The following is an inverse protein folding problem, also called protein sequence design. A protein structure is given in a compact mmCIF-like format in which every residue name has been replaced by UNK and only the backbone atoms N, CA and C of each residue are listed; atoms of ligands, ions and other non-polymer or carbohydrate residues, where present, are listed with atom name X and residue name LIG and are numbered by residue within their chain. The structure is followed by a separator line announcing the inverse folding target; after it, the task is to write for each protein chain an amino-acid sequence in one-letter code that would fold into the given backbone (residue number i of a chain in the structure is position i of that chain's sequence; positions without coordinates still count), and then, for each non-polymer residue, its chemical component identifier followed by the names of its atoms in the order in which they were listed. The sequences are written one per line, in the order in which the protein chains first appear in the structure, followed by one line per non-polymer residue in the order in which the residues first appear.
data_IF_294023799567
#
_entry.id   IF_294023799567
#
_cell.length_a   1.000
_cell.length_b   1.000
_cell.length_c   1.000
_cell.angle_alpha   90.00
_cell.angle_beta   90.00
_cell.angle_gamma   90.00
#
_symmetry.space_group_name_H-M   'P 1'
#
loop_
_entity.id
_entity.type
_entity.pdbx_description
1 polymer ?
#
# COMPACT_ATOMS: atom_id res chain seq x y z
N UNK A 1 -32.14 17.15 -4.74
CA UNK A 1 -31.04 17.99 -4.11
C UNK A 1 -30.00 16.82 -3.80
N UNK A 2 -29.18 17.00 -5.02
CA UNK A 2 -27.88 16.42 -4.93
C UNK A 2 -27.19 16.29 -3.70
N UNK A 3 -27.09 14.74 -3.21
CA UNK A 3 -26.36 14.80 -1.75
C UNK A 3 -24.48 15.04 -1.96
N UNK A 4 -23.82 16.32 -1.65
CA UNK A 4 -22.69 16.40 -1.78
C UNK A 4 -21.92 15.25 -1.74
N UNK A 5 -21.03 14.86 -2.64
CA UNK A 5 -19.98 13.95 -2.59
C UNK A 5 -19.58 14.43 -1.11
N UNK A 6 -19.11 13.05 -0.14
CA UNK A 6 -18.41 12.91 0.53
C UNK A 6 -16.73 13.38 0.28
N UNK A 7 -16.30 13.64 1.58
CA UNK A 7 -14.82 14.23 1.90
C UNK A 7 -13.97 12.82 1.46
N UNK A 8 -14.81 11.68 1.31
CA UNK A 8 -13.73 10.51 1.16
C UNK A 8 -13.57 10.41 -0.39
N UNK A 9 -15.02 10.43 -0.99
CA UNK A 9 -15.14 10.81 -2.37
C UNK A 9 -14.30 11.65 -3.19
N UNK A 10 -14.56 12.90 -2.59
CA UNK A 10 -13.56 14.17 -2.70
C UNK A 10 -11.84 13.81 -3.18
N UNK A 11 -11.20 13.12 -1.67
CA UNK A 11 -10.27 12.71 -1.73
C UNK A 11 -9.33 11.50 -2.80
N UNK A 12 -10.17 10.74 -2.92
CA UNK A 12 -9.68 9.31 -4.04
C UNK A 12 -10.25 9.03 -5.03
N UNK A 13 -11.56 9.89 -5.39
CA UNK A 13 -12.38 9.52 -6.66
C UNK A 13 -12.51 8.28 -6.98
N UNK A 14 -13.01 7.19 -5.86
CA UNK A 14 -13.04 5.68 -6.23
C UNK A 14 -14.16 5.30 -5.13
N UNK A 15 -15.06 4.26 -5.80
CA UNK A 15 -15.83 3.88 -4.88
C UNK A 15 -15.68 3.11 -3.57
N UNK A 16 -14.45 2.02 -3.88
CA UNK A 16 -13.43 1.60 -2.48
C UNK A 16 -12.34 2.24 -2.46
N UNK A 17 -12.39 2.95 -0.96
CA UNK A 17 -10.63 3.16 -0.78
C UNK A 17 -10.19 1.95 -0.34
N UNK A 18 -8.80 1.02 -0.35
CA UNK A 18 -8.08 0.67 0.10
C UNK A 18 -6.56 1.15 1.06
N UNK A 19 -6.48 0.82 1.99
CA UNK A 19 -5.38 1.72 2.69
C UNK A 19 -4.62 0.43 3.46
N UNK A 20 -3.50 0.55 3.69
CA UNK A 20 -2.91 -0.50 4.21
C UNK A 20 -2.45 0.25 5.49
N UNK A 21 -2.28 -0.55 6.76
CA UNK A 21 -1.80 0.28 8.09
C UNK A 21 -0.44 -0.91 8.28
N UNK A 22 0.63 0.64 8.11
CA UNK A 22 1.86 0.01 8.36
C UNK A 22 2.41 -0.23 9.65
N UNK A 23 2.63 -1.03 10.90
CA UNK A 23 3.47 -0.59 11.68
C UNK A 23 4.51 -0.09 11.61
N UNK A 24 5.14 1.16 12.03
CA UNK A 24 6.54 1.34 11.88
C UNK A 24 7.36 1.25 13.17
N UNK A 25 8.34 0.75 12.55
CA UNK A 25 9.84 0.51 13.74
C UNK A 25 10.83 1.46 13.36
N UNK A 26 11.37 1.78 12.09
CA UNK A 26 12.33 2.63 11.30
C UNK A 26 11.97 3.22 10.02
N UNK A 27 12.66 4.03 9.53
CA UNK A 27 12.11 5.03 7.87
C UNK A 27 12.65 3.71 6.68
N UNK A 28 13.41 2.98 6.91
CA UNK A 28 14.12 2.06 6.21
C UNK A 28 12.69 0.89 5.85
N UNK A 29 12.48 0.45 6.83
CA UNK A 29 11.49 -0.97 6.78
C UNK A 29 10.01 0.31 6.53
N UNK A 30 9.72 1.10 6.80
CA UNK A 30 8.01 2.29 6.94
C UNK A 30 8.35 2.23 5.03
N UNK A 31 9.53 2.45 4.20
CA UNK A 31 9.33 3.16 3.30
C UNK A 31 9.39 2.01 2.32
N UNK A 32 10.01 0.62 2.77
CA UNK A 32 10.18 -0.54 1.93
C UNK A 32 8.49 -1.46 1.75
N UNK A 33 7.67 -1.00 3.11
CA UNK A 33 6.61 -1.10 3.12
C UNK A 33 5.29 -0.43 2.70
N UNK A 34 5.75 0.44 2.29
CA UNK A 34 4.81 1.70 1.52
C UNK A 34 4.74 1.63 0.16
N UNK A 35 6.08 1.34 0.34
CA UNK A 35 6.29 0.61 -1.96
C UNK A 35 5.51 -0.93 -2.07
N UNK A 36 5.29 -1.47 -0.90
CA UNK A 36 4.88 -2.80 -1.47
C UNK A 36 3.23 -2.63 -1.23
N UNK A 37 2.93 -1.89 -0.60
CA UNK A 37 1.40 -0.97 -0.88
C UNK A 37 0.91 -0.17 -1.75
N UNK A 38 1.83 0.44 -2.55
CA UNK A 38 1.97 1.08 -3.64
C UNK A 38 1.61 0.36 -4.64
N UNK A 39 2.88 -0.58 -5.04
CA UNK A 39 2.74 -1.59 -5.76
C UNK A 39 1.83 -2.11 -6.06
N UNK A 40 0.85 -2.88 -4.59
CA UNK A 40 -0.01 -3.36 -4.68
C UNK A 40 -1.31 -2.53 -5.05
N UNK A 41 -1.33 -1.36 -5.44
CA UNK A 41 -2.51 -1.14 -5.86
C UNK A 41 -3.05 -0.30 -4.46
N UNK A 42 -2.57 -0.25 -3.78
CA UNK A 42 -3.51 0.50 -2.62
C UNK A 42 -3.92 2.08 -2.51
N UNK A 43 -4.96 2.51 -2.09
CA UNK A 43 -5.09 3.69 -2.61
C UNK A 43 -3.95 4.96 -1.43
N UNK A 44 -3.78 4.14 -0.70
CA UNK A 44 -2.45 5.51 0.04
C UNK A 44 -2.31 4.04 1.96
N UNK A 45 -1.61 4.91 2.72
CA UNK A 45 -0.99 4.12 3.60
C UNK A 45 -1.40 4.69 5.33
N UNK A 46 -1.71 4.16 6.40
CA UNK A 46 -1.58 4.55 7.69
C UNK A 46 -0.18 4.33 7.94
N UNK A 47 0.84 4.76 8.63
CA UNK A 47 1.54 4.77 9.43
C UNK A 47 1.17 4.99 10.84
N UNK A 48 1.71 3.75 11.63
CA UNK A 48 1.61 4.08 13.22
C UNK A 48 2.88 3.26 13.97
N UNK A 49 2.49 3.17 15.41
CA UNK A 49 3.77 3.14 15.88
C UNK A 49 3.34 2.75 17.85
N UNK A 50 3.51 1.74 18.13
CA UNK A 50 3.20 1.23 19.47
C UNK A 50 4.36 1.38 20.50
N UNK A 51 5.88 1.95 19.62
CA UNK A 51 7.32 1.50 20.38
C UNK A 51 7.75 3.26 19.79
N UNK A 52 7.48 3.66 18.94
CA UNK A 52 8.22 5.18 18.89
C UNK A 52 7.28 6.11 19.06
N UNK A 53 8.01 7.25 20.25
CA UNK A 53 7.03 8.51 20.46
C UNK A 53 6.89 9.32 19.14
N UNK A 54 5.50 9.86 19.45
CA UNK A 54 4.70 10.52 17.87
C UNK A 54 5.71 11.96 17.48
N UNK A 55 6.74 12.26 18.02
CA UNK A 55 7.41 12.90 16.94
C UNK A 55 8.05 12.85 16.18
N UNK A 56 8.82 11.01 16.57
CA UNK A 56 9.16 9.89 15.87
C UNK A 56 8.69 9.63 14.52
N UNK A 57 6.76 9.24 15.01
CA UNK A 57 6.48 8.96 13.69
C UNK A 57 6.07 10.48 12.75
N UNK A 58 6.31 10.99 13.13
CA UNK A 58 5.88 12.68 12.05
C UNK A 58 6.76 12.54 11.65
N UNK A 59 8.18 12.93 12.29
CA UNK A 59 9.74 12.94 11.27
C UNK A 59 9.50 11.89 10.46
N UNK A 60 9.11 10.46 10.52
CA UNK A 60 9.13 9.26 9.73
C UNK A 60 8.60 9.43 8.86
N UNK A 61 6.93 10.11 8.84
CA UNK A 61 6.27 10.50 8.07
C UNK A 61 6.59 11.35 6.97
N UNK A 62 7.54 12.49 7.13
CA UNK A 62 8.26 13.50 6.99
C UNK A 62 9.12 13.42 6.00
N UNK A 63 9.97 12.24 6.18
CA UNK A 63 10.98 11.31 5.47
C UNK A 63 10.73 10.79 4.26
N UNK A 64 9.52 9.65 4.35
CA UNK A 64 8.73 9.18 3.79
C UNK A 64 7.81 10.01 2.75
N UNK A 65 6.98 10.90 3.28
CA UNK A 65 6.38 11.69 2.26
C UNK A 65 7.17 12.42 0.84
N UNK A 66 8.58 12.58 0.63
CA UNK A 66 9.07 12.76 -0.73
C UNK A 66 9.30 11.86 -1.74
N UNK A 67 9.38 10.33 -1.32
CA UNK A 67 9.25 9.36 -2.15
C UNK A 67 8.01 8.76 -2.30
N UNK A 68 7.19 9.39 -2.49
CA UNK A 68 5.76 9.35 -2.70
C UNK A 68 4.94 10.46 -3.26
N UNK A 69 5.31 11.44 -3.95
CA UNK A 69 4.56 12.57 -4.50
C UNK A 69 3.47 12.34 -4.84
N UNK A 70 1.93 12.73 -4.39
CA UNK A 70 0.52 12.51 -5.04
C UNK A 70 -0.19 11.52 -4.23
N UNK A 71 0.39 10.38 -3.38
CA UNK A 71 -0.12 9.38 -2.75
C UNK A 71 -0.31 9.44 -1.42
N UNK A 72 -1.15 9.30 -0.86
CA UNK A 72 -1.88 9.41 0.49
C UNK A 72 -1.10 8.60 1.67
N UNK A 73 -1.12 9.05 2.29
CA UNK A 73 -0.07 9.24 3.70
C UNK A 73 -0.60 9.56 4.93
N UNK A 74 -1.40 9.10 5.51
CA UNK A 74 -1.92 9.16 7.03
C UNK A 74 -0.98 8.76 7.75
N UNK A 75 -1.37 9.14 9.20
CA UNK A 75 -0.54 8.74 10.83
C UNK A 75 -2.02 8.34 10.96
N UNK A 76 -1.93 7.25 12.04
CA UNK A 76 -2.83 6.61 13.34
C UNK A 76 -1.97 6.54 14.71
N UNK A 77 -2.64 6.44 15.89
CA UNK A 77 -2.44 6.35 17.08
C UNK A 77 -1.71 7.17 17.60
N UNK A 78 -1.67 8.56 18.00
CA UNK A 78 -0.78 9.43 18.50
C UNK A 78 -1.10 9.66 19.71
N UNK A 79 0.15 9.60 21.40
CA UNK A 79 -0.41 9.16 22.27
C UNK A 79 -0.44 10.76 22.48
N UNK A 80 -1.21 11.92 22.30
CA UNK A 80 -1.54 12.98 22.04
C UNK A 80 -3.48 13.42 22.24
N UNK A 81 -3.50 13.94 22.85
CA UNK A 81 -4.84 15.14 22.89
C UNK A 81 -5.18 15.04 21.58
N UNK A 82 -6.38 15.12 20.72
CA UNK A 82 -7.02 15.29 19.53
C UNK A 82 -6.28 17.03 19.41
N UNK A 83 -6.83 18.06 20.65
CA UNK A 83 -6.44 19.20 20.05
C UNK A 83 -4.65 19.54 19.73
N UNK A 84 -3.40 18.76 20.42
CA UNK A 84 -2.21 18.40 20.42
C UNK A 84 -1.93 18.31 19.12
N UNK A 85 -2.65 16.76 18.95
CA UNK A 85 -2.02 16.45 17.86
C UNK A 85 -2.69 17.29 16.30
N UNK A 86 -3.50 17.90 16.17
CA UNK A 86 -3.70 19.00 15.19
C UNK A 86 -3.38 20.17 15.24
N UNK A 87 -2.14 20.29 16.13
CA UNK A 87 -1.32 21.39 16.34
C UNK A 87 0.32 21.00 15.42
N UNK A 88 0.58 19.55 15.89
CA UNK A 88 1.58 19.30 15.40
C UNK A 88 1.32 18.51 13.73
N UNK A 89 0.21 18.23 13.34
CA UNK A 89 0.48 17.74 12.35
C UNK A 89 0.80 19.35 11.38
N UNK A 90 1.81 18.06 10.23
CA UNK A 90 2.07 19.06 9.01
C UNK A 90 1.16 19.23 7.83
N UNK A 91 1.05 19.65 7.19
CA UNK A 91 0.23 20.20 5.53
C UNK A 91 0.22 18.78 4.97
N UNK A 92 1.78 18.11 5.10
CA UNK A 92 1.77 17.05 4.12
C UNK A 92 1.35 15.68 4.63
N UNK A 93 0.96 15.67 6.02
CA UNK A 93 -0.34 14.64 6.77
C UNK A 93 -1.27 14.35 5.86
N UNK A 94 -1.66 13.49 5.36
CA UNK A 94 -3.07 13.07 4.23
C UNK A 94 -4.33 12.98 5.55
N UNK A 95 -4.18 12.07 6.38
CA UNK A 95 -5.11 11.91 6.91
C UNK A 95 -4.24 11.71 8.40
N UNK A 96 -5.54 11.81 9.63
CA UNK A 96 -5.54 11.31 10.91
C UNK A 96 -6.21 9.91 11.38
N UNK A 97 -5.44 9.14 11.67
CA UNK A 97 -6.88 8.19 12.41
C UNK A 97 -6.43 8.47 14.28
N UNK A 98 -7.84 8.73 14.94
CA UNK A 98 -7.71 8.30 16.29
C UNK A 98 -8.98 6.90 16.98
N UNK A 99 -8.19 6.37 17.59
CA UNK A 99 -8.79 5.36 18.00
C UNK A 99 -9.88 5.51 18.78
N UNK A 100 -10.22 6.98 19.67
CA UNK A 100 -10.68 7.45 20.57
C UNK A 100 -11.26 9.18 19.88
N UNK A 101 -11.93 9.03 19.04
CA UNK A 101 -12.16 10.49 18.47
C UNK A 101 -13.03 11.53 19.30
N UNK A 102 -13.09 11.31 20.79
CA UNK A 102 -14.68 12.16 21.16
C UNK A 102 -15.45 11.57 21.07
N UNK A 103 -15.61 10.32 19.86
CA UNK A 103 -17.16 10.31 19.84
C UNK A 103 -17.99 10.05 20.61
N UNK A 104 -17.96 10.10 21.88
CA UNK A 104 -18.90 10.01 23.13
C UNK A 104 -19.99 11.17 23.83
N UNK A 105 -21.06 10.15 23.18
CA UNK A 105 -22.54 11.18 23.99
C UNK A 105 -22.84 11.30 25.03
N UNK A 106 -22.01 10.95 26.15
CA UNK A 106 -21.50 11.45 27.70
C UNK A 106 -20.33 12.43 27.43
N UNK A 107 -19.63 12.90 26.32
CA UNK A 107 -18.56 14.01 26.52
C UNK A 107 -19.16 15.32 26.63
N UNK A 108 -18.57 16.51 27.67
CA UNK A 108 -19.45 18.07 27.34
C UNK A 108 -19.21 18.46 26.13
N UNK A 109 -20.25 19.03 25.74
CA UNK A 109 -19.96 20.21 24.35
C UNK A 109 -18.80 21.09 24.39
N UNK A 110 -18.39 21.19 25.95
CA UNK A 110 -17.12 21.73 25.81
C UNK A 110 -15.38 21.47 24.88
N UNK A 111 -15.83 20.25 25.11
CA UNK A 111 -14.60 19.23 25.32
C UNK A 111 -14.53 18.82 23.12
N UNK A 112 -15.86 19.01 23.13
CA UNK A 112 -16.42 18.91 21.43
C UNK A 112 -15.62 20.07 20.59
N UNK A 113 -16.27 20.91 21.08
CA UNK A 113 -15.65 22.66 20.99
C UNK A 113 -14.56 22.88 21.01
N UNK A 114 -13.55 22.53 21.32
CA UNK A 114 -11.94 22.57 21.56
C UNK A 114 -11.85 21.69 20.73
N UNK A 115 -11.64 20.47 20.03
CA UNK A 115 -11.08 19.45 18.89
C UNK A 115 -11.91 20.66 17.75
N UNK A 116 -13.00 20.92 17.31
CA UNK A 116 -13.31 21.44 16.41
C UNK A 116 -12.29 22.83 16.53
N UNK A 117 -12.17 23.72 16.88
CA UNK A 117 -11.74 24.76 16.99
C UNK A 117 -10.21 24.47 16.95
N UNK A 118 -9.41 23.78 17.54
CA UNK A 118 -8.11 23.05 17.09
C UNK A 118 -7.84 22.81 15.36
N UNK A 119 -8.50 21.77 15.01
CA UNK A 119 -8.70 21.63 13.82
C UNK A 119 -8.84 22.54 12.82
N UNK A 120 -9.96 23.41 13.34
CA UNK A 120 -10.03 24.69 12.44
C UNK A 120 -8.93 25.39 12.41
N UNK A 121 -8.19 25.69 13.69
CA UNK A 121 -7.12 26.58 13.70
C UNK A 121 -5.76 26.28 13.78
N UNK A 122 -5.53 25.01 12.98
CA UNK A 122 -4.42 24.10 12.90
C UNK A 122 -4.18 24.51 11.00
N UNK A 123 -5.53 24.73 10.53
CA UNK A 123 -5.38 25.34 9.27
C UNK A 123 -5.05 23.49 8.16
N UNK A 124 -5.30 22.09 9.09
CA UNK A 124 -5.03 21.18 8.35
C UNK A 124 -6.15 20.57 7.62
N UNK A 125 -5.92 20.21 6.46
CA UNK A 125 -7.20 19.77 5.11
C UNK A 125 -6.96 18.55 5.32
N UNK A 126 -6.36 17.33 5.86
CA UNK A 126 -6.65 16.28 5.80
C UNK A 126 -7.99 15.43 5.71
N UNK A 127 -7.99 14.20 5.75
CA UNK A 127 -9.12 13.57 6.23
C UNK A 127 -8.77 12.83 7.89
N UNK A 128 -10.04 13.00 8.75
CA UNK A 128 -10.17 12.89 10.17
C UNK A 128 -10.89 11.21 9.81
N UNK A 129 -10.32 10.40 10.50
CA UNK A 129 -10.83 9.21 10.42
C UNK A 129 -11.28 9.01 11.86
N UNK A 130 -12.23 8.34 12.59
CA UNK A 130 -12.97 8.65 13.65
C UNK A 130 -13.19 7.12 14.35
N UNK A 131 -12.00 6.81 15.06
CA UNK A 131 -12.05 5.18 15.91
C UNK A 131 -13.50 5.36 16.51
N UNK A 132 -13.84 4.42 16.64
CA UNK A 132 -15.22 2.98 17.42
C UNK A 132 -14.75 2.09 17.82
N UNK A 133 -14.47 1.59 18.75
CA UNK A 133 -14.31 0.16 18.96
C UNK A 133 -15.90 -0.30 19.41
N UNK A 134 -16.12 -1.14 18.24
CA UNK A 134 -17.53 -1.94 18.36
C UNK A 134 -17.79 -2.71 19.46
N UNK A 135 -16.46 -3.36 19.79
CA UNK A 135 -16.79 -4.08 20.86
C UNK A 135 -17.29 -3.51 22.19
N UNK A 136 -17.06 -2.11 22.44
CA UNK A 136 -17.04 -1.34 23.61
C UNK A 136 -18.68 -0.63 23.78
N UNK A 137 -19.09 -0.61 22.62
CA UNK A 137 -20.55 0.65 22.34
C UNK A 137 -21.68 -0.34 22.85
N UNK A 138 -22.48 0.10 23.67
CA UNK A 138 -24.34 -0.09 23.84
C UNK A 138 -24.95 0.09 22.98
N UNK A 139 -25.80 -0.53 22.81
CA UNK A 139 -26.65 0.01 21.79
C UNK A 139 -27.39 1.14 21.51
N UNK A 140 -27.33 3.17 20.56
CA UNK A 140 -27.70 3.91 20.58
C UNK A 140 -26.21 4.46 21.41
N UNK A 141 -25.07 3.98 21.95
CA UNK A 141 -23.95 5.27 21.95
C UNK A 141 -23.37 5.71 20.89
N UNK A 142 -23.76 6.09 19.74
CA UNK A 142 -23.00 6.67 19.05
C UNK A 142 -23.99 7.80 18.97
N UNK A 143 -23.48 9.01 19.23
CA UNK A 143 -24.30 10.45 18.83
C UNK A 143 -23.60 10.88 17.34
N UNK A 144 -25.16 10.98 16.89
CA UNK A 144 -25.23 11.45 15.39
C UNK A 144 -24.13 12.98 15.43
N UNK A 145 -24.68 14.12 16.08
CA UNK A 145 -23.35 15.38 16.31
C UNK A 145 -21.94 14.78 16.37
N UNK A 146 -21.43 13.60 17.37
CA UNK A 146 -20.11 13.67 17.19
C UNK A 146 -19.75 12.51 16.02
N UNK A 147 -20.78 12.26 15.53
CA UNK A 147 -20.34 11.48 14.18
C UNK A 147 -19.84 12.59 12.61
N UNK A 148 -20.84 14.26 12.87
CA UNK A 148 -20.46 15.13 11.98
C UNK A 148 -18.99 15.61 12.12
N UNK A 149 -18.53 15.33 12.91
CA UNK A 149 -17.29 16.05 13.14
C UNK A 149 -15.56 15.19 12.55
N UNK A 150 -16.16 13.62 12.17
CA UNK A 150 -15.06 13.35 11.50
C UNK A 150 -15.67 12.68 10.27
N UNK A 151 -14.77 13.55 8.82
CA UNK A 151 -14.92 12.85 7.98
C UNK A 151 -15.42 11.56 7.46
N UNK A 152 -15.08 10.13 8.08
CA UNK A 152 -15.00 8.95 8.03
C UNK A 152 -15.19 8.36 9.32
N UNK A 153 -16.06 7.38 9.74
CA UNK A 153 -15.81 6.37 10.59
C UNK A 153 -15.55 5.49 10.60
N UNK A 154 -14.58 4.64 11.59
CA UNK A 154 -13.93 3.77 11.44
C UNK A 154 -14.02 3.15 12.53
N UNK A 155 -14.55 1.62 11.94
CA UNK A 155 -14.69 0.55 12.63
C UNK A 155 -13.24 0.06 13.02
N UNK A 156 -13.49 -0.81 13.99
CA UNK A 156 -12.30 -2.03 14.07
C UNK A 156 -13.21 -3.11 15.00
N UNK A 157 -12.04 -4.35 15.06
CA UNK A 157 -12.90 -5.44 15.66
C UNK A 157 -11.85 -5.41 16.91
N UNK A 158 -12.32 -6.26 18.31
CA UNK A 158 -11.43 -6.70 19.25
C UNK A 158 -10.04 -7.09 19.38
N UNK A 159 -9.61 -8.16 17.86
CA UNK A 159 -8.41 -9.09 18.17
C UNK A 159 -7.95 -8.42 16.27
N UNK A 160 -8.14 -7.49 15.81
CA UNK A 160 -7.99 -6.89 14.44
C UNK A 160 -8.11 -7.93 13.23
N UNK A 161 -9.03 -8.56 13.99
CA UNK A 161 -10.57 -9.12 12.67
C UNK A 161 -11.40 -7.53 12.26
N UNK A 162 -11.86 -8.26 11.38
CA UNK A 162 -12.86 -6.82 11.21
C UNK A 162 -14.03 -7.39 11.76
N UNK A 163 -14.95 -6.42 12.20
CA UNK A 163 -16.46 -6.27 12.74
C UNK A 163 -17.15 -7.38 11.74
N UNK A 164 -18.01 -8.01 12.60
CA UNK A 164 -19.28 -8.85 11.48
C UNK A 164 -20.13 -7.77 11.07
N UNK A 165 -20.49 -8.38 9.59
CA UNK A 165 -21.73 -7.45 9.17
C UNK A 165 -22.92 -7.08 9.64
N UNK A 166 -23.00 -8.31 11.02
CA UNK A 166 -24.40 -7.53 11.15
C UNK A 166 -24.67 -6.60 12.52
N UNK A 167 -23.19 -6.41 12.85
CA UNK A 167 -22.96 -5.52 13.95
C UNK A 167 -22.62 -4.38 12.92
N UNK A 168 -22.17 -4.14 11.38
CA UNK A 168 -21.97 -2.98 10.84
C UNK A 168 -23.30 -3.11 10.61
N UNK A 169 -23.68 -3.51 9.56
CA UNK A 169 -25.44 -3.12 9.51
C UNK A 169 -26.62 -2.68 10.19
N UNK A 170 -26.41 -2.87 11.69
CA UNK A 170 -26.61 -2.52 12.72
C UNK A 170 -26.27 -0.88 13.04
N UNK A 171 -24.92 -0.79 12.99
CA UNK A 171 -24.80 0.53 13.24
C UNK A 171 -25.19 1.28 11.64
N UNK A 172 -24.94 1.28 10.70
CA UNK A 172 -25.58 1.76 9.38
C UNK A 172 -26.93 2.04 9.53
N UNK A 173 -27.64 1.16 10.05
CA UNK A 173 -29.16 2.01 10.49
C UNK A 173 -29.27 2.93 11.39
N UNK A 174 -28.23 3.22 11.95
CA UNK A 174 -28.56 4.57 13.21
C UNK A 174 -27.55 5.59 12.46
N UNK A 175 -26.51 4.86 11.72
CA UNK A 175 -25.53 6.27 11.48
C UNK A 175 -26.03 6.84 10.04
N UNK A 176 -26.59 7.73 9.56
CA UNK A 176 -27.20 8.60 8.25
C UNK A 176 -25.57 8.87 7.50
N UNK A 177 -25.88 8.94 6.44
CA UNK A 177 -24.89 8.63 5.21
C UNK A 177 -23.29 8.94 5.07
N UNK A 178 -22.94 8.78 6.72
CA UNK A 178 -20.60 9.04 6.90
C UNK A 178 -20.30 8.16 6.25
N UNK A 179 -19.33 8.66 5.13
CA UNK A 179 -18.57 7.26 4.18
C UNK A 179 -17.93 6.63 5.36
N UNK A 180 -18.24 5.09 5.91
CA UNK A 180 -17.64 4.29 6.76
C UNK A 180 -16.41 3.40 6.11
N UNK A 181 -15.38 3.37 7.07
CA UNK A 181 -14.04 2.80 7.47
C UNK A 181 -14.48 1.28 7.94
N UNK A 182 -13.91 0.53 7.28
CA UNK A 182 -13.66 -1.17 8.42
C UNK A 182 -11.94 -0.90 8.16
N UNK A 183 -11.48 -1.30 9.70
CA UNK A 183 -9.84 -1.84 10.04
C UNK A 183 -9.87 -2.88 10.30
N UNK A 184 -9.31 -4.14 9.57
CA UNK A 184 -9.09 -5.41 9.97
C UNK A 184 -8.07 -6.54 8.72
N UNK A 185 -7.96 -7.36 9.60
CA UNK A 185 -7.42 -8.61 8.57
C UNK A 185 -8.41 -9.08 7.63
N UNK A 186 -8.42 -8.54 6.58
CA UNK A 186 -9.13 -8.62 5.31
C UNK A 186 -8.69 -10.13 4.21
N UNK A 187 -8.95 -10.32 3.89
CA UNK A 187 -8.74 -11.48 2.87
C UNK A 187 -9.23 -11.77 1.46
N UNK A 188 -8.89 -11.54 0.73
CA UNK A 188 -9.94 -12.11 -1.08
C UNK A 188 -11.38 -13.24 -0.58
N UNK A 189 -11.46 -13.92 0.45
CA UNK A 189 -12.16 -14.77 0.68
C UNK A 189 -13.19 -14.16 1.62
N UNK A 190 -12.64 -12.76 2.68
CA UNK A 190 -13.98 -12.55 3.63
C UNK A 190 -14.39 -11.21 3.29
N UNK A 191 -13.62 -9.95 1.87
CA UNK A 191 -13.88 -8.94 1.75
C UNK A 191 -15.09 -8.66 1.06
N UNK A 192 -15.63 -9.78 0.00
CA UNK A 192 -17.05 -9.65 -0.60
C UNK A 192 -18.24 -9.39 0.53
N UNK A 193 -17.92 -10.21 1.47
CA UNK A 193 -19.24 -9.42 2.44
C UNK A 193 -19.31 -8.55 2.84
N UNK A 194 -18.41 -7.12 2.46
CA UNK A 194 -18.47 -5.73 3.33
C UNK A 194 -18.86 -4.94 2.23
N UNK A 195 -18.38 -5.40 1.00
CA UNK A 195 -18.30 -4.05 -0.40
C UNK A 195 -19.40 -3.48 -0.59
N UNK A 196 -20.74 -3.83 -0.28
CA UNK A 196 -21.61 -3.17 -0.35
C UNK A 196 -22.09 -2.67 0.63
N UNK A 197 -21.10 -2.43 2.11
CA UNK A 197 -21.98 -1.78 2.75
C UNK A 197 -20.83 -0.57 3.14
N UNK A 198 -19.16 -1.07 2.81
CA UNK A 198 -18.47 -0.22 3.63
C UNK A 198 -17.64 0.24 2.41
N UNK A 199 -17.16 1.28 2.38
CA UNK A 199 -16.53 2.88 1.36
C UNK A 199 -14.81 2.07 1.64
N UNK A 200 -14.40 1.94 2.82
CA UNK A 200 -13.08 2.04 3.02
C UNK A 200 -12.76 0.83 3.79
N UNK A 201 -11.78 0.59 3.40
CA UNK A 201 -10.93 -0.76 3.93
C UNK A 201 -9.63 -0.47 4.39
N UNK A 202 -9.22 -0.25 5.93
CA UNK A 202 -8.11 -0.18 6.14
C UNK A 202 -7.44 -1.55 6.96
N UNK A 203 -6.84 -1.95 5.79
CA UNK A 203 -6.10 -3.37 5.81
C UNK A 203 -4.74 -3.38 6.96
N UNK A 204 -5.20 -4.40 7.92
CA UNK A 204 -3.97 -4.46 9.07
C UNK A 204 -3.31 -5.79 8.68
N UNK A 205 -1.98 -5.54 8.80
CA UNK A 205 -1.35 -6.64 8.52
C UNK A 205 -1.85 -7.88 9.91
N UNK A 206 -1.46 -9.30 9.30
CA UNK A 206 -1.75 -10.69 10.11
C UNK A 206 -1.05 -10.40 11.46
N UNK A 207 -1.42 -10.60 12.65
CA UNK A 207 -0.67 -9.80 13.96
C UNK A 207 0.45 -11.72 13.93
N UNK A 208 0.36 -13.06 13.55
CA UNK A 208 1.07 -13.58 13.14
C UNK A 208 2.23 -13.17 12.48
N UNK A 209 2.38 -12.58 12.19
CA UNK A 209 4.25 -12.35 10.92
C UNK A 209 4.92 -11.55 11.46
N UNK A 210 6.29 -12.73 11.53
CA UNK A 210 7.50 -12.05 12.70
C UNK A 210 8.35 -10.77 12.13
N UNK A 211 7.62 -10.26 11.29
CA UNK A 211 8.55 -9.15 10.95
C UNK A 211 7.68 -7.90 10.48
N UNK A 212 6.22 -8.21 10.85
CA UNK A 212 5.37 -6.93 10.51
C UNK A 212 5.79 -6.55 8.79
N UNK A 213 6.21 -7.20 7.81
CA UNK A 213 5.92 -7.09 6.70
C UNK A 213 4.78 -7.38 5.82
N UNK A 214 4.66 -6.55 5.29
CA UNK A 214 2.83 -6.73 3.79
C UNK A 214 3.23 -7.89 3.39
N UNK A 215 2.39 -8.78 3.26
CA UNK A 215 2.46 -9.73 1.59
C UNK A 215 1.70 -8.82 0.74
N UNK A 216 2.80 -8.64 -0.33
CA UNK A 216 2.23 -7.71 -1.41
C UNK A 216 1.19 -8.95 -2.15
N UNK A 217 1.53 -10.17 -2.51
CA UNK A 217 0.56 -10.81 -3.49
C UNK A 217 -0.73 -10.63 -2.65
N UNK A 218 -1.23 -11.27 -1.35
CA UNK A 218 -2.39 -11.11 -0.71
C UNK A 218 -2.92 -9.64 -1.02
N UNK A 219 -2.27 -8.56 -0.38
CA UNK A 219 -2.85 -7.41 -0.88
C UNK A 219 -3.42 -7.15 -2.01
N UNK A 220 -2.30 -7.33 -3.43
CA UNK A 220 -2.63 -7.42 -4.62
C UNK A 220 -3.73 -7.78 -5.30
N UNK A 221 -4.21 -9.32 -4.76
CA UNK A 221 -5.53 -10.08 -5.09
C UNK A 221 -6.60 -9.32 -4.38
N UNK A 222 -6.27 -8.97 -2.70
CA UNK A 222 -7.33 -8.21 -2.14
C UNK A 222 -7.83 -6.46 -3.21
N UNK A 223 -7.02 -6.17 -3.72
CA UNK A 223 -7.25 -4.63 -3.99
C UNK A 223 -8.10 -5.45 -5.91
N UNK A 224 -7.38 -6.11 -6.19
CA UNK A 224 -7.94 -6.80 -7.41
C UNK A 224 -9.39 -7.19 -7.48
N UNK A 225 -9.92 -7.53 -6.23
CA UNK A 225 -10.79 -8.28 -6.03
C UNK A 225 -12.01 -7.10 -6.06
N UNK A 226 -11.11 -5.77 -4.92
CA UNK A 226 -12.09 -4.60 -4.93
C UNK A 226 -12.59 -4.42 -5.92
N UNK A 227 -11.72 -4.00 -6.90
CA UNK A 227 -11.69 -3.25 -7.80
C UNK A 227 -12.56 -4.05 -9.03
N UNK A 228 -12.30 -5.50 -8.85
CA UNK A 228 -13.60 -5.88 -10.32
C UNK A 228 -15.00 -6.11 -9.89
N UNK A 229 -15.37 -6.00 -8.39
CA UNK A 229 -16.42 -5.65 -7.67
C UNK A 229 -17.18 -4.31 -8.04
N UNK A 230 -16.24 -3.52 -7.80
CA UNK A 230 -16.44 -1.92 -8.72
C UNK A 230 -16.63 -1.72 -9.77
N UNK A 231 -16.20 -2.40 -10.88
CA UNK A 231 -16.27 -2.86 -12.20
C UNK A 231 -17.61 -3.79 -12.85
N UNK A 232 -18.02 -4.73 -11.72
CA UNK A 232 -19.34 -5.05 -12.02
C UNK A 232 -20.51 -3.98 -11.08
N UNK A 233 -20.53 -3.26 -11.06
CA UNK A 233 -21.69 -2.16 -10.13
C UNK A 233 -21.56 -1.33 -10.80
N UNK A 234 -20.43 -1.47 -11.66
CA UNK A 234 -21.32 -0.03 -12.94
C UNK A 234 -21.86 -0.49 -14.27
N UNK A 235 -21.67 -1.95 -14.18
CA UNK A 235 -22.71 -2.30 -15.27
C UNK A 235 -24.20 -2.55 -14.78
N UNK A 236 -24.84 -2.68 -13.33
CA UNK A 236 -26.03 -3.49 -13.27
C UNK A 236 -26.85 -1.27 -12.82
N UNK A 237 -26.38 0.01 -13.05
CA UNK A 237 -26.95 0.80 -13.01
C UNK A 237 -26.33 2.16 -13.96
N UNK A 238 -27.27 2.00 -15.10
CA UNK A 238 -27.11 3.53 -15.41
C UNK A 238 -27.68 4.67 -14.66
N UNK A 239 -26.23 5.75 -14.88
CA UNK A 239 -26.81 7.17 -14.60
C UNK A 239 -25.60 7.37 -15.89
N UNK A 240 -26.02 8.45 -16.78
CA UNK A 240 -25.26 8.88 -17.73
C UNK A 240 -24.30 10.20 -16.90
N UNK A 241 -23.29 10.00 -17.48
CA UNK A 241 -22.14 11.22 -17.99
C UNK A 241 -20.71 10.88 -18.01
N UNK A 242 -20.23 11.18 -19.58
CA UNK A 242 -18.96 11.15 -19.85
C UNK A 242 -18.05 12.29 -19.58
N UNK A 243 -16.84 11.69 -19.02
CA UNK A 243 -15.87 12.18 -19.57
C UNK A 243 -14.71 11.78 -18.49
N UNK A 244 -13.33 11.49 -18.96
CA UNK A 244 -12.70 10.14 -19.02
C UNK A 244 -11.33 11.16 -18.27
N UNK A 245 -10.33 10.38 -17.18
CA UNK A 245 -9.34 10.81 -17.07
C UNK A 245 -8.59 9.52 -16.71
N UNK A 246 -7.55 9.27 -17.83
CA UNK A 246 -6.42 8.37 -16.81
C UNK A 246 -5.45 9.17 -15.55
N UNK A 247 -5.95 8.64 -14.46
CA UNK A 247 -5.19 9.35 -13.82
C UNK A 247 -3.62 9.52 -14.09
N UNK A 248 -3.53 11.04 -14.22
CA UNK A 248 -2.06 11.91 -14.44
C UNK A 248 -1.62 11.40 -13.39
N UNK A 249 -0.70 10.17 -13.17
CA UNK A 249 0.58 10.31 -12.77
C UNK A 249 1.93 11.55 -13.27
N UNK A 250 2.30 12.46 -12.53
CA UNK A 250 2.89 13.58 -13.00
C UNK A 250 4.01 13.48 -13.54
N UNK A 251 4.20 14.17 -15.28
CA UNK A 251 5.64 13.71 -15.66
C UNK A 251 6.72 13.76 -15.50
N UNK A 252 6.94 13.49 -14.08
CA UNK A 252 8.20 13.81 -13.39
C UNK A 252 8.49 12.27 -13.27
N UNK A 253 7.31 11.22 -12.85
CA UNK A 253 7.77 10.09 -12.78
C UNK A 253 7.79 8.64 -13.91
N UNK A 254 6.85 9.52 -15.00
CA UNK A 254 7.00 8.87 -15.93
C UNK A 254 8.21 9.11 -16.83
N UNK A 255 8.88 10.38 -16.93
CA UNK A 255 10.19 10.39 -17.14
C UNK A 255 11.63 9.81 -17.35
N UNK A 256 11.63 8.58 -15.76
CA UNK A 256 12.27 7.76 -15.95
C UNK A 256 12.26 6.72 -16.71
N UNK A 257 10.77 6.17 -16.76
CA UNK A 257 10.13 5.43 -17.46
C UNK A 257 10.14 5.61 -18.90
N UNK A 258 11.14 5.68 -19.42
CA UNK A 258 11.20 5.92 -21.25
C UNK A 258 11.05 4.19 -21.57
N UNK A 259 9.92 4.26 -22.55
CA UNK A 259 9.55 3.43 -23.18
C UNK A 259 9.90 1.44 -22.85
N UNK A 260 10.17 0.95 -21.60
CA UNK A 260 10.78 -0.35 -21.35
C UNK A 260 9.88 -0.80 -20.99
N UNK A 261 8.62 -0.97 -21.05
CA UNK A 261 7.47 -1.73 -19.34
C UNK A 261 7.27 -3.15 -19.92
N UNK A 262 8.06 -4.17 -20.46
CA UNK A 262 7.46 -5.51 -20.60
C UNK A 262 9.22 -6.16 -20.62
N UNK A 263 10.46 -5.66 -20.34
CA UNK A 263 11.43 -6.35 -20.29
C UNK A 263 11.53 -7.29 -19.53
N UNK A 264 11.12 -7.13 -18.10
CA UNK A 264 11.21 -8.78 -17.46
C UNK A 264 9.71 -8.68 -16.35
N UNK A 265 9.07 -10.00 -16.67
CA UNK A 265 7.78 -10.23 -16.03
C UNK A 265 7.96 -11.73 -14.88
N UNK A 266 7.49 -11.08 -13.85
CA UNK A 266 7.15 -12.24 -12.39
C UNK A 266 6.03 -13.30 -12.94
N UNK A 267 5.99 -14.39 -13.23
CA UNK A 267 5.18 -15.65 -14.10
C UNK A 267 4.92 -16.37 -13.04
N UNK A 268 5.66 -17.05 -12.12
CA UNK A 268 4.82 -18.17 -11.03
C UNK A 268 5.86 -17.63 -9.72
N UNK A 269 5.43 -18.34 -8.76
CA UNK A 269 5.68 -17.78 -7.41
C UNK A 269 5.54 -19.24 -6.75
N UNK A 270 4.93 -20.08 -7.16
CA UNK A 270 4.40 -21.53 -6.79
C UNK A 270 5.72 -22.21 -5.90
N UNK A 271 6.81 -22.32 -6.62
CA UNK A 271 8.41 -22.94 -6.44
C UNK A 271 9.06 -22.17 -6.30
N UNK A 272 9.04 -20.96 -5.56
CA UNK A 272 10.14 -19.60 -5.59
C UNK A 272 9.55 -18.58 -7.07
N UNK A 273 10.36 -17.46 -7.18
CA UNK A 273 9.70 -16.55 -8.18
C UNK A 273 10.53 -16.74 -9.64
N UNK A 274 9.83 -17.64 -10.62
CA UNK A 274 9.70 -17.48 -11.98
C UNK A 274 10.12 -15.77 -12.96
N UNK A 275 11.27 -15.66 -13.35
CA UNK A 275 10.86 -14.44 -13.80
C UNK A 275 10.93 -14.64 -15.64
N UNK A 276 10.38 -13.86 -16.05
CA UNK A 276 10.45 -14.18 -17.91
C UNK A 276 10.87 -12.59 -18.40
N UNK A 277 12.01 -12.66 -19.44
CA UNK A 277 12.60 -11.97 -19.84
C UNK A 277 12.61 -11.73 -21.14
N UNK A 278 12.17 -10.44 -21.83
CA UNK A 278 11.54 -10.55 -23.00
C UNK A 278 13.57 -10.55 -23.61
N UNK A 279 13.94 -11.67 -24.25
CA UNK A 279 14.96 -11.04 -24.62
C UNK A 279 15.00 -10.47 -26.34
N UNK A 280 14.14 -10.24 -27.39
CA UNK A 280 14.27 -9.59 -28.43
C UNK A 280 14.30 -8.14 -27.78
N UNK A 281 14.11 -7.45 -27.21
CA UNK A 281 13.92 -6.27 -26.47
C UNK A 281 15.59 -5.61 -26.17
N UNK A 282 16.84 -6.68 -26.20
CA UNK A 282 17.64 -6.67 -26.34
C UNK A 282 18.67 -6.42 -27.93
N UNK A 283 19.46 -5.31 -28.24
CA UNK A 283 20.12 -5.44 -29.51
C UNK A 283 20.99 -6.37 -29.54
N UNK A 284 21.52 -7.25 -28.42
CA UNK A 284 22.55 -8.05 -28.45
C UNK A 284 22.19 -9.73 -29.03
N UNK A 285 23.12 -10.27 -29.42
CA UNK A 285 22.62 -11.63 -30.49
C UNK A 285 22.46 -12.84 -29.02
N UNK A 286 23.12 -12.37 -28.46
CA UNK A 286 22.56 -13.19 -26.92
C UNK A 286 23.06 -12.55 -25.69
N UNK A 287 21.95 -11.64 -25.52
CA UNK A 287 22.18 -10.90 -24.17
C UNK A 287 22.25 -11.37 -22.93
N UNK A 288 23.40 -10.88 -21.99
CA UNK A 288 23.41 -11.53 -20.28
C UNK A 288 22.99 -10.44 -19.54
N UNK A 289 22.50 -11.83 -18.21
CA UNK A 289 21.62 -10.90 -17.25
C UNK A 289 21.92 -11.43 -15.99
N UNK A 290 22.44 -11.01 -14.77
CA UNK A 290 22.98 -11.07 -13.87
C UNK A 290 21.85 -10.94 -12.93
N UNK A 291 21.58 -11.98 -12.08
CA UNK A 291 20.84 -11.93 -10.83
C UNK A 291 21.53 -12.16 -9.30
N UNK A 292 20.70 -11.39 -8.73
CA UNK A 292 21.56 -10.97 -7.24
C UNK A 292 20.32 -11.02 -6.35
N UNK A 293 20.65 -12.08 -5.25
CA UNK A 293 19.61 -11.84 -3.94
C UNK A 293 20.28 -11.76 -2.81
N UNK A 294 19.84 -10.89 -1.48
CA UNK A 294 20.82 -11.21 -0.19
C UNK A 294 20.64 -12.06 0.61
N UNK A 295 19.74 -13.03 0.54
CA UNK A 295 19.98 -14.36 1.05
C UNK A 295 21.06 -15.25 0.55
N UNK A 296 21.72 -14.61 -0.55
CA UNK A 296 23.14 -15.66 -1.19
C UNK A 296 22.44 -17.12 -1.99
N UNK A 297 21.00 -16.97 -2.37
CA UNK A 297 20.95 -18.38 -2.73
C UNK A 297 20.88 -18.13 -4.39
N UNK A 298 20.60 -19.25 -5.23
CA UNK A 298 21.21 -19.28 -6.95
C UNK A 298 20.02 -19.32 -7.38
N UNK A 299 19.98 -19.01 -8.74
CA UNK A 299 18.80 -18.72 -9.42
C UNK A 299 19.35 -20.19 -10.46
N UNK A 300 17.88 -20.54 -11.20
CA UNK A 300 18.21 -21.58 -12.47
C UNK A 300 17.73 -21.32 -13.77
N UNK A 301 18.24 -21.59 -14.84
CA UNK A 301 18.00 -21.31 -15.74
C UNK A 301 16.68 -22.28 -16.24
N UNK A 302 15.40 -21.59 -16.33
CA UNK A 302 14.00 -22.63 -16.52
C UNK A 302 14.01 -22.89 -18.50
N UNK A 303 14.69 -21.58 -19.04
CA UNK A 303 14.32 -21.66 -20.19
C UNK A 303 15.19 -20.62 -21.06
N UNK A 304 15.76 -21.24 -22.51
CA UNK A 304 16.45 -20.20 -23.06
C UNK A 304 17.35 -19.30 -22.11
N UNK A 305 18.48 -20.01 -21.50
CA UNK A 305 19.25 -19.11 -20.22
C UNK A 305 19.88 -20.24 -20.67
N UNK A 306 21.32 -20.18 -20.27
CA UNK A 306 22.80 -20.72 -19.71
C UNK A 306 23.37 -19.88 -18.50
N UNK A 307 23.44 -20.73 -17.93
CA UNK A 307 24.13 -20.46 -16.59
C UNK A 307 26.03 -19.93 -16.95
N UNK A 308 26.27 -19.01 -16.54
CA UNK A 308 27.61 -18.69 -16.80
C UNK A 308 28.45 -18.47 -15.88
N UNK A 309 28.21 -18.89 -14.55
CA UNK A 309 28.47 -18.83 -13.28
C UNK A 309 28.33 -17.52 -12.77
N UNK A 310 29.77 -16.51 -11.85
CA UNK A 310 29.38 -15.44 -11.22
C UNK A 310 29.82 -14.46 -11.85
N UNK A 311 29.26 -12.81 -11.37
CA UNK A 311 30.09 -12.10 -11.97
C UNK A 311 30.49 -10.84 -10.51
N UNK A 312 30.95 -9.98 -10.76
CA UNK A 312 31.02 -8.95 -8.96
C UNK A 312 30.82 -7.61 -9.97
N UNK A 313 29.76 -6.94 -9.42
CA UNK A 313 29.33 -5.88 -10.30
C UNK A 313 29.34 -4.53 -9.30
N UNK A 314 29.85 -4.03 -9.48
CA UNK A 314 29.81 -2.46 -8.59
C UNK A 314 28.44 -1.99 -8.73
N UNK A 315 27.34 -1.63 -8.00
CA UNK A 315 26.23 -1.22 -8.26
C UNK A 315 26.04 0.04 -7.44
N UNK A 316 25.30 0.78 -7.29
CA UNK A 316 24.90 2.36 -6.69
C UNK A 316 24.10 2.03 -5.43
N UNK A 317 24.72 2.18 -4.03
CA UNK A 317 24.18 1.83 -2.74
C UNK A 317 23.11 2.89 -2.57
N UNK A 318 22.15 2.13 -1.95
CA UNK A 318 21.32 3.35 -1.53
C UNK A 318 21.73 5.20 -0.29
N UNK A 319 23.21 4.50 -0.58
CA UNK A 319 23.61 5.76 0.15
C UNK A 319 24.59 6.70 -0.60
N UNK A 320 24.36 6.36 -2.07
CA UNK A 320 25.49 6.96 -3.25
C UNK A 320 26.62 6.29 -2.74
N UNK A 321 27.24 5.54 -1.87
CA UNK A 321 28.61 4.93 -2.18
C UNK A 321 28.27 3.34 -3.27
N UNK A 322 28.91 3.14 -4.12
CA UNK A 322 29.61 1.84 -4.82
C UNK A 322 29.37 0.83 -3.64
N UNK A 323 28.96 -0.40 -4.15
CA UNK A 323 28.68 -1.43 -3.52
C UNK A 323 29.12 -2.71 -4.40
N UNK A 324 30.23 -3.53 -4.14
CA UNK A 324 30.43 -4.56 -4.93
C UNK A 324 29.66 -6.11 -5.04
N UNK A 325 28.86 -6.37 -5.76
CA UNK A 325 27.66 -7.15 -5.51
C UNK A 325 28.29 -8.65 -6.20
N UNK A 326 27.99 -9.71 -6.15
CA UNK A 326 28.29 -10.99 -6.49
C UNK A 326 26.75 -11.71 -6.98
N UNK A 327 26.94 -11.50 -8.31
CA UNK A 327 25.65 -11.91 -8.79
C UNK A 327 25.99 -13.15 -9.86
N UNK A 328 24.78 -13.72 -9.53
CA UNK A 328 24.83 -15.11 -10.86
C UNK A 328 24.89 -14.71 -12.57
N UNK A 329 25.26 -15.31 -13.28
CA UNK A 329 25.57 -14.30 -14.50
C UNK A 329 24.45 -15.79 -15.25
N UNK A 330 23.68 -15.15 -16.45
CA UNK A 330 22.82 -15.85 -17.25
C UNK A 330 23.23 -15.66 -18.61
N UNK A 331 23.27 -16.34 -19.68
CA UNK A 331 23.60 -15.64 -20.92
C UNK A 331 21.92 -16.14 -21.34
N UNK A 332 21.37 -15.38 -22.72
CA UNK A 332 20.22 -16.04 -23.09
C UNK A 332 20.85 -17.03 -24.31
N UNK A 333 20.27 -17.98 -24.77
CA UNK A 333 20.10 -18.79 -25.96
C UNK A 333 19.12 -18.32 -26.98
N UNK A 334 19.64 -18.12 -28.27
CA UNK A 334 18.39 -17.88 -29.63
C UNK A 334 18.31 -19.85 -29.99
N UNK A 335 18.14 -20.48 -28.84
CA UNK A 335 17.48 -21.79 -29.45
C UNK A 335 16.26 -21.72 -29.22
N UNK A 336 15.41 -21.41 -30.51
CA UNK A 336 14.07 -21.45 -30.43
C UNK A 336 13.19 -20.17 -30.89
N UNK A 337 12.71 -19.87 -31.86
CA UNK A 337 11.85 -18.58 -32.56
C UNK A 337 10.64 -18.13 -31.08
N UNK A 338 10.80 -18.36 -29.91
CA UNK A 338 10.37 -17.97 -28.60
C UNK A 338 11.25 -16.85 -28.11
N UNK A 339 11.21 -15.64 -28.31
CA UNK A 339 11.98 -14.37 -27.85
C UNK A 339 11.95 -14.39 -26.38
N UNK A 340 11.66 -15.43 -25.61
CA UNK A 340 11.62 -15.54 -24.21
C UNK A 340 12.38 -16.33 -23.20
N UNK A 341 12.98 -15.70 -22.40
CA UNK A 341 13.49 -16.29 -21.39
C UNK A 341 13.50 -16.58 -20.13
N UNK A 342 13.89 -17.60 -19.48
CA UNK A 342 13.20 -18.29 -18.06
C UNK A 342 14.58 -18.45 -17.23
N UNK A 343 14.09 -17.69 -15.90
CA UNK A 343 14.91 -17.87 -14.55
C UNK A 343 14.13 -18.02 -13.55
N UNK A 344 14.37 -19.01 -12.29
CA UNK A 344 13.79 -19.09 -11.07
C UNK A 344 14.65 -18.74 -10.03
N UNK A 345 14.28 -18.53 -8.72
CA UNK A 345 15.08 -17.77 -7.63
C UNK A 345 14.80 -19.51 -7.12
N UNK A 346 15.91 -19.77 -6.37
CA UNK A 346 15.47 -21.12 -5.49
C UNK A 346 15.46 -20.66 -3.80
N UNK A 347 15.57 -19.15 -3.74
CA UNK A 347 15.11 -18.72 -2.24
C UNK A 347 13.96 -18.93 -2.02
N UNK A 348 14.16 -19.76 -0.56
CA UNK A 348 12.69 -19.68 0.16
C UNK A 348 12.82 -18.56 1.63
N UNK A 349 11.49 -18.40 2.00
CA UNK A 349 11.59 -17.51 2.95
C UNK A 349 11.48 -15.90 2.41
N UNK A 350 12.16 -14.96 2.76
CA UNK A 350 11.92 -13.42 2.93
C UNK A 350 13.51 -13.10 2.52
N UNK A 351 13.30 -12.22 0.96
CA UNK A 351 14.58 -11.95 0.28
C UNK A 351 14.05 -10.68 -0.67
N UNK A 352 15.32 -10.07 -0.69
CA UNK A 352 15.32 -9.01 -1.97
C UNK A 352 15.81 -9.40 -3.15
N UNK A 353 15.90 -9.23 -4.37
CA UNK A 353 16.13 -10.13 -5.81
C UNK A 353 16.12 -8.84 -6.80
N UNK A 354 17.34 -9.04 -7.29
CA UNK A 354 17.51 -7.99 -8.36
C UNK A 354 17.96 -8.30 -9.27
N UNK A 355 17.61 -8.31 -10.73
CA UNK A 355 17.65 -8.68 -12.33
C UNK A 355 18.44 -7.26 -12.91
N UNK A 356 19.31 -7.56 -13.50
CA UNK A 356 20.43 -6.62 -14.30
C UNK A 356 20.44 -6.80 -15.64
N UNK A 357 20.26 -5.80 -16.60
CA UNK A 357 21.00 -6.42 -18.32
C UNK A 357 22.22 -6.18 -18.21
N UNK A 358 23.25 -7.46 -18.25
CA UNK A 358 25.07 -6.85 -18.65
C UNK A 358 25.04 -6.88 -20.16
N UNK A 359 25.41 -5.16 -20.45
CA UNK A 359 25.72 -5.39 -21.75
C UNK A 359 27.37 -5.70 -21.94
N UNK A 360 27.68 -5.10 -23.61
CA UNK A 360 29.03 -5.87 -23.32
C UNK A 360 29.92 -4.37 -22.74
N UNK A 361 29.43 -3.86 -23.19
CA UNK A 361 30.37 -2.15 -22.96
C UNK A 361 29.58 -1.03 -22.17
N UNK A 362 28.93 -1.39 -21.01
CA UNK A 362 28.70 -0.49 -20.40
C UNK A 362 28.34 -1.27 -18.88
N UNK A 363 27.62 0.13 -18.14
CA UNK A 363 27.46 0.09 -16.93
C UNK A 363 26.17 -1.12 -16.89
N UNK A 364 26.01 -1.92 -15.85
CA UNK A 364 24.78 -2.80 -15.73
C UNK A 364 23.58 -2.31 -15.31
N UNK A 365 22.40 -2.70 -16.09
CA UNK A 365 21.06 -1.36 -16.13
C UNK A 365 20.73 -2.54 -15.63
N UNK A 366 19.53 -1.73 -14.45
CA UNK A 366 18.73 -2.72 -13.46
C UNK A 366 17.20 -2.58 -14.40
N UNK A 367 16.87 -3.78 -14.26
CA UNK A 367 15.81 -4.62 -15.50
C UNK A 367 14.92 -4.14 -14.22
N UNK A 368 14.97 -5.04 -12.86
CA UNK A 368 13.78 -5.90 -11.81
C UNK A 368 14.33 -5.65 -10.53
N UNK A 369 14.14 -5.40 -9.39
CA UNK A 369 13.76 -4.86 -8.45
C UNK A 369 12.73 -5.57 -7.38
N UNK A 370 12.90 -6.10 -6.51
CA UNK A 370 11.76 -6.64 -5.54
C UNK A 370 12.06 -7.08 -4.00
N UNK A 371 11.08 -6.92 -3.75
CA UNK A 371 10.85 -8.14 -2.04
C UNK A 371 10.10 -8.89 -2.20
N UNK A 372 10.70 -10.27 -2.03
CA UNK A 372 10.33 -11.35 -1.92
C UNK A 372 9.74 -11.92 -0.38
N UNK A 373 8.51 -12.36 -0.21
CA UNK A 373 8.29 -13.30 1.30
C UNK A 373 7.22 -14.37 0.56
N UNK A 374 8.15 -15.65 0.50
CA UNK A 374 7.63 -16.85 0.30
C UNK A 374 7.51 -17.70 1.54
N UNK A 375 6.55 -18.41 1.76
CA UNK A 375 6.07 -19.22 2.87
C UNK A 375 6.73 -20.69 2.75
#
# INVERSE_FOLDING_TARGET
MYATPSRLWQTFNTRHVVLSLIHVRESQQALRSARVALHSGADGVFLMSDALADARLLEIHAELSPHFPGWWIGVHGLDLTQPDVFARLSSTVAGLWSDDAGIDARASDIHELEVDHARRASGWKGLYFGGVALASLPAGALDPAAVERVDIVTLRGATGQPPSIDAIRGLLAELAPAPLAVAGEFSSDNIDAYLDHVRCFVITAASEHPRHALDRVALARLVERVRAHDGQSRHVGQLPFGMGLRARLEPAFAASLGTNLNRVRLVDLTHGPVFELDVAAFPEDAPRFAYYDDSGAQAEAVAGLVDEGHVELELPSGRGTLETRRCQLFRATRADDDARARLRSRTVGEFWAELYHVADDGPPELLWRDDFCLK
#
